data_IF_736580931754
#
_entry.id   IF_736580931754
#
_cell.length_a   1.000
_cell.length_b   1.000
_cell.length_c   1.000
_cell.angle_alpha   90.00
_cell.angle_beta   90.00
_cell.angle_gamma   90.00
#
_symmetry.space_group_name_H-M   'P 1'
#
loop_
_entity.id
_entity.type
_entity.pdbx_description
1 polymer ?
#
# COMPACT_ATOMS: atom_id res chain seq x y z
N UNK A 1 10.29 -1.21 4.26
CA UNK A 1 8.85 -1.51 4.53
C UNK A 1 8.75 -3.22 5.85
N UNK A 2 9.94 -3.97 5.73
CA UNK A 2 10.55 -5.43 6.56
C UNK A 2 10.87 -4.10 8.27
N UNK A 3 11.21 -3.45 8.19
CA UNK A 3 11.07 -2.57 9.34
C UNK A 3 10.27 -2.06 9.89
N UNK A 4 8.62 -1.79 9.48
CA UNK A 4 7.91 -1.22 10.01
C UNK A 4 6.76 -2.70 10.70
N UNK A 5 7.30 -3.65 9.88
CA UNK A 5 6.81 -5.00 10.70
C UNK A 5 7.75 -5.41 11.78
N UNK A 6 9.02 -5.52 11.78
CA UNK A 6 9.83 -5.87 13.33
C UNK A 6 9.61 -4.61 14.27
N UNK A 7 9.32 -3.22 14.18
CA UNK A 7 9.73 -2.50 14.85
C UNK A 7 7.95 -2.29 15.10
N UNK A 8 6.62 -3.35 15.26
CA UNK A 8 5.53 -3.23 15.47
C UNK A 8 4.87 -2.18 15.34
N UNK A 9 5.12 -1.96 14.39
CA UNK A 9 4.38 -0.54 13.46
C UNK A 9 3.06 -1.17 12.43
N UNK A 10 3.07 -2.49 12.69
CA UNK A 10 1.61 -3.25 12.14
C UNK A 10 0.74 -3.34 12.90
N UNK A 11 0.10 -2.34 13.77
CA UNK A 11 -1.22 -2.79 13.92
C UNK A 11 -2.78 -2.64 13.26
N UNK A 12 -3.54 -3.03 13.02
CA UNK A 12 -4.39 -2.85 11.97
C UNK A 12 -5.51 -1.67 12.70
N UNK A 13 -5.26 -0.62 11.75
CA UNK A 13 -6.70 0.28 11.71
C UNK A 13 -5.93 1.82 12.78
N UNK A 14 -4.63 1.38 13.03
CA UNK A 14 -3.59 2.88 13.66
C UNK A 14 -2.83 2.86 12.84
N UNK A 15 -1.48 1.80 12.99
CA UNK A 15 -0.48 1.97 12.15
C UNK A 15 0.14 1.34 10.89
N UNK A 16 -0.84 0.49 10.65
CA UNK A 16 -0.67 -0.42 9.38
C UNK A 16 -0.83 0.47 8.10
N UNK A 17 -0.22 0.96 7.48
CA UNK A 17 -0.24 1.16 6.02
C UNK A 17 -0.36 0.32 5.55
N UNK A 18 -1.06 0.42 3.73
CA UNK A 18 -1.18 -0.37 2.68
C UNK A 18 0.33 -1.20 2.46
N UNK A 19 1.18 -0.66 2.15
CA UNK A 19 2.13 -1.25 2.09
C UNK A 19 2.59 -2.08 3.14
N UNK A 20 2.51 -1.87 4.15
CA UNK A 20 3.02 -2.86 5.09
C UNK A 20 2.11 -4.13 5.18
N UNK A 21 1.01 -3.86 5.18
CA UNK A 21 -0.07 -5.04 4.87
C UNK A 21 -0.26 -6.00 3.78
N UNK A 22 0.32 -5.27 2.32
CA UNK A 22 0.88 -6.29 1.31
C UNK A 22 1.82 -6.80 1.46
N UNK A 23 3.37 -6.54 2.09
CA UNK A 23 4.41 -6.88 2.50
C UNK A 23 3.98 -8.15 4.00
N UNK A 24 3.13 -7.72 4.81
CA UNK A 24 2.73 -8.78 5.40
C UNK A 24 2.20 -9.84 4.90
N UNK A 25 0.72 -9.66 4.23
CA UNK A 25 0.25 -10.77 3.34
C UNK A 25 1.04 -12.03 2.51
N UNK A 26 2.02 -11.07 1.78
CA UNK A 26 3.01 -11.64 0.99
C UNK A 26 3.84 -12.72 2.11
N UNK A 27 4.13 -12.23 3.21
CA UNK A 27 5.25 -13.23 3.91
C UNK A 27 4.35 -14.84 4.45
N UNK A 28 2.78 -14.27 4.53
CA UNK A 28 2.25 -14.74 4.94
C UNK A 28 1.57 -15.95 3.82
N UNK A 29 2.05 -15.99 2.59
CA UNK A 29 1.39 -16.64 1.73
C UNK A 29 0.31 -16.17 0.70
N UNK A 30 0.02 -15.25 1.83
CA UNK A 30 -1.55 -15.10 1.23
C UNK A 30 -1.58 -13.57 -0.34
N UNK A 31 -1.09 -14.38 -1.57
CA UNK A 31 -0.48 -13.94 -2.83
C UNK A 31 -1.88 -12.94 -3.28
N UNK A 32 -2.59 -13.64 -3.18
CA UNK A 32 -4.04 -13.39 -3.55
C UNK A 32 -4.71 -12.24 -2.84
N UNK A 33 -4.89 -11.75 -1.92
CA UNK A 33 -4.73 -10.78 -1.25
C UNK A 33 -3.92 -9.58 -1.12
N UNK A 34 -2.86 -9.59 -1.14
CA UNK A 34 -1.43 -9.04 -1.58
C UNK A 34 -1.42 -8.34 -2.92
N UNK A 35 -1.98 -9.28 -4.16
CA UNK A 35 -2.04 -8.62 -4.98
C UNK A 35 -3.30 -7.73 -5.25
N UNK A 36 -4.55 -8.00 -4.84
CA UNK A 36 -5.40 -6.92 -4.72
C UNK A 36 -5.31 -5.56 -4.57
N UNK A 37 -4.34 -5.85 -2.84
CA UNK A 37 -4.15 -4.57 -2.54
C UNK A 37 -3.06 -3.81 -2.63
N UNK A 38 -1.88 -4.65 -3.62
CA UNK A 38 -1.17 -3.64 -4.73
C UNK A 38 -1.75 -3.49 -6.19
N UNK A 39 -3.14 -3.82 -6.42
CA UNK A 39 -3.53 -3.58 -7.73
C UNK A 39 -4.30 -2.04 -7.21
N UNK A 40 -4.78 -2.10 -6.04
CA UNK A 40 -5.49 -1.19 -5.51
C UNK A 40 -4.68 -0.18 -4.95
N UNK A 41 -3.36 -0.20 -4.43
CA UNK A 41 -3.00 0.65 -4.52
C UNK A 41 -2.08 1.76 -5.40
N UNK A 42 -1.87 0.79 -6.40
CA UNK A 42 -1.26 1.61 -7.89
C UNK A 42 -2.01 2.12 -8.20
N UNK A 43 -3.93 1.78 -8.57
CA UNK A 43 -5.00 2.12 -8.90
C UNK A 43 -5.09 3.97 -7.90
N UNK A 44 -4.64 4.35 -6.66
CA UNK A 44 -5.01 5.51 -6.02
C UNK A 44 -3.50 5.95 -6.81
N UNK A 45 -2.05 5.38 -6.52
CA UNK A 45 -1.32 5.94 -6.85
C UNK A 45 -1.31 6.99 -8.31
N UNK A 46 -1.84 6.11 -9.26
CA UNK A 46 -2.09 6.71 -10.38
C UNK A 46 -3.56 7.88 -10.72
N UNK A 47 -4.31 7.53 -9.96
CA UNK A 47 -5.34 8.68 -10.03
C UNK A 47 -5.27 10.03 -9.17
N UNK A 48 -3.90 9.83 -8.38
CA UNK A 48 -3.49 10.60 -7.51
C UNK A 48 -2.63 11.81 -8.40
N UNK A 49 -1.68 10.78 -9.23
CA UNK A 49 -0.42 11.36 -10.44
C UNK A 49 -1.01 12.41 -11.62
N UNK A 50 -2.30 11.46 -12.01
CA UNK A 50 -2.99 12.33 -12.84
C UNK A 50 -3.38 13.26 -12.65
N UNK A 51 -4.25 13.27 -12.01
CA UNK A 51 -5.05 14.61 -11.20
C UNK A 51 -4.22 15.63 -10.69
N UNK A 52 -2.83 15.07 -9.80
CA UNK A 52 -1.86 16.17 -10.26
C UNK A 52 -1.02 16.74 -11.13
N UNK A 53 -1.25 15.95 -12.00
CA UNK A 53 -0.70 16.28 -13.63
C UNK A 53 -1.61 17.31 -14.04
N UNK A 54 -2.65 17.14 -14.03
CA UNK A 54 -3.79 17.61 -14.30
C UNK A 54 -3.85 19.24 -13.98
N UNK A 55 -3.92 19.13 -12.92
CA UNK A 55 -3.69 20.52 -12.12
C UNK A 55 -2.52 21.33 -11.87
N UNK A 56 -1.37 20.61 -12.15
CA UNK A 56 -0.21 21.42 -12.51
C UNK A 56 0.02 22.20 -13.63
N UNK A 57 -0.68 21.54 -14.76
CA UNK A 57 -0.60 21.73 -16.09
C UNK A 57 -1.87 22.96 -16.78
N UNK A 58 -1.68 23.61 -15.91
CA UNK A 58 -2.55 25.00 -15.50
C UNK A 58 -1.67 25.96 -14.84
#
# INVERSE_FOLDING_TARGET
VGTAIMIGGNIKGHTRVLTTAISLQTSMGNFNLSLALGIILLAIALVINLFMGFVQNR
#
